data_IF_448160952326
#
_entry.id   IF_448160952326
#
_cell.length_a   1.000
_cell.length_b   1.000
_cell.length_c   1.000
_cell.angle_alpha   90.00
_cell.angle_beta   90.00
_cell.angle_gamma   90.00
#
_symmetry.space_group_name_H-M   'P 1'
#
loop_
_entity.id
_entity.type
_entity.pdbx_description
1 polymer ?
#
# COMPACT_ATOMS: atom_id res chain seq x y z
N UNK A 1 18.81 -16.42 -16.54
CA UNK A 1 18.25 -16.09 -15.42
C UNK A 1 17.72 -14.34 -15.42
N UNK A 2 16.66 -14.32 -15.31
CA UNK A 2 16.44 -12.31 -15.46
C UNK A 2 16.10 -11.98 -13.86
N UNK A 3 16.80 -10.94 -13.54
CA UNK A 3 16.88 -10.36 -12.07
C UNK A 3 16.46 -9.31 -12.18
N UNK A 4 15.77 -8.61 -11.08
CA UNK A 4 15.26 -7.49 -11.02
C UNK A 4 15.11 -7.08 -9.81
N UNK A 5 15.55 -6.13 -9.43
CA UNK A 5 15.02 -6.12 -7.79
C UNK A 5 15.11 -4.54 -7.41
N UNK A 6 14.63 -4.01 -6.14
CA UNK A 6 14.70 -2.74 -5.76
C UNK A 6 15.17 -2.70 -4.59
N UNK A 7 16.18 -2.11 -4.33
CA UNK A 7 16.86 -1.78 -2.69
C UNK A 7 16.69 -0.56 -2.35
N UNK A 8 15.53 -0.28 -1.36
CA UNK A 8 15.29 1.04 -0.39
C UNK A 8 16.01 1.57 0.38
N UNK A 9 16.59 3.22 -0.16
CA UNK A 9 17.45 3.16 1.21
C UNK A 9 17.78 2.66 2.55
N UNK A 10 18.81 2.27 3.38
CA UNK A 10 18.97 2.23 4.37
C UNK A 10 17.83 1.08 5.03
N UNK A 11 17.41 0.46 3.90
CA UNK A 11 16.32 -1.21 4.17
C UNK A 11 15.12 -0.66 4.36
N UNK A 12 14.73 1.10 4.71
CA UNK A 12 13.56 1.68 4.95
C UNK A 12 12.41 1.15 4.43
N UNK A 13 11.15 0.27 5.20
CA UNK A 13 9.70 0.17 4.29
C UNK A 13 9.12 1.19 5.13
N UNK A 14 9.03 1.68 6.25
CA UNK A 14 7.96 2.33 6.93
C UNK A 14 8.03 3.96 6.63
N UNK A 15 7.57 4.81 6.46
CA UNK A 15 7.17 6.36 5.72
C UNK A 15 6.04 7.21 6.27
N UNK A 16 6.47 8.50 6.63
CA UNK A 16 5.73 9.54 6.97
C UNK A 16 4.93 10.15 5.59
N UNK A 17 3.72 10.93 5.90
CA UNK A 17 3.13 11.12 5.20
C UNK A 17 4.31 12.66 4.77
N UNK A 18 4.08 13.00 3.57
CA UNK A 18 5.48 13.87 2.76
C UNK A 18 7.21 13.18 3.21
N UNK A 19 7.27 12.32 3.48
CA UNK A 19 8.34 11.85 3.30
C UNK A 19 9.36 11.63 2.14
N UNK A 20 10.15 11.48 1.75
CA UNK A 20 10.80 10.96 0.10
C UNK A 20 11.66 9.40 0.64
N UNK A 21 10.78 8.93 -0.16
CA UNK A 21 11.29 7.60 -0.72
C UNK A 21 12.47 7.49 -1.63
N UNK A 22 13.55 6.72 -1.56
CA UNK A 22 14.32 6.66 -2.36
C UNK A 22 15.23 5.38 -2.41
N UNK A 23 15.62 4.83 -3.57
CA UNK A 23 16.38 3.70 -3.57
C UNK A 23 17.10 3.67 -4.44
N UNK A 24 17.49 2.47 -5.11
CA UNK A 24 18.19 1.78 -6.28
C UNK A 24 17.73 0.64 -6.87
N UNK A 25 17.05 0.60 -8.24
CA UNK A 25 17.19 -0.19 -9.27
C UNK A 25 17.92 -1.03 -9.57
N UNK A 26 18.38 -2.57 -9.41
CA UNK A 26 19.16 -3.58 -10.06
C UNK A 26 18.83 -4.35 -11.23
N UNK A 27 18.99 -4.66 -12.09
CA UNK A 27 18.67 -5.56 -13.45
C UNK A 27 19.96 -6.48 -14.10
N UNK A 28 19.35 -7.64 -14.24
CA UNK A 28 20.29 -8.36 -15.22
C UNK A 28 19.21 -8.91 -15.86
N UNK A 29 19.08 -9.05 -17.11
CA UNK A 29 17.77 -9.06 -18.40
C UNK A 29 18.39 -9.95 -19.66
N UNK A 30 17.83 -11.25 -19.44
CA UNK A 30 18.60 -12.09 -21.23
C UNK A 30 18.86 -11.43 -22.32
N UNK A 31 17.70 -9.99 -22.36
CA UNK A 31 18.04 -9.05 -23.73
C UNK A 31 17.87 -7.76 -23.28
N UNK A 32 18.30 -6.71 -23.31
CA UNK A 32 17.83 -5.39 -23.64
C UNK A 32 16.07 -5.11 -23.74
N UNK A 33 15.69 -4.34 -22.58
CA UNK A 33 14.41 -4.37 -22.66
C UNK A 33 14.14 -2.60 -23.27
N UNK A 34 13.09 -2.74 -24.38
CA UNK A 34 12.77 -0.85 -24.72
C UNK A 34 12.72 -0.37 -23.79
N UNK A 35 12.24 -0.67 -22.73
CA UNK A 35 12.24 0.43 -21.33
C UNK A 35 12.16 -0.29 -19.95
N UNK A 36 12.21 0.32 -18.95
CA UNK A 36 12.17 0.28 -17.54
C UNK A 36 11.39 1.29 -17.05
N UNK A 37 10.17 0.79 -16.60
CA UNK A 37 9.33 1.49 -15.94
C UNK A 37 9.38 1.47 -14.25
N UNK A 38 9.61 2.46 -13.33
CA UNK A 38 9.69 2.52 -12.06
C UNK A 38 7.96 3.34 -12.04
N UNK A 39 7.41 2.64 -11.20
CA UNK A 39 5.85 3.42 -10.65
C UNK A 39 5.80 3.63 -8.66
N UNK A 40 5.39 4.51 -8.71
CA UNK A 40 5.04 4.34 -6.94
C UNK A 40 3.65 4.61 -7.27
N UNK A 41 2.95 3.36 -6.53
CA UNK A 41 1.43 3.19 -6.26
C UNK A 41 0.99 2.98 -4.83
N UNK A 42 -0.13 3.00 -4.97
CA UNK A 42 -1.17 2.10 -3.39
C UNK A 42 -2.44 1.68 -4.59
N UNK A 43 -2.57 0.69 -3.98
CA UNK A 43 -3.72 -0.61 -4.11
C UNK A 43 -4.50 -1.22 -3.03
N UNK A 44 -6.07 -1.36 -3.13
CA UNK A 44 -7.06 -1.81 -2.51
C UNK A 44 -7.03 -3.28 -2.37
N UNK A 45 -7.18 -4.11 -1.80
CA UNK A 45 -7.35 -5.61 -1.44
C UNK A 45 -8.74 -6.05 -0.25
N UNK A 46 -9.12 -7.09 -0.73
CA UNK A 46 -9.88 -7.75 0.07
C UNK A 46 -11.38 -7.57 -0.62
N UNK A 47 -12.75 -7.59 -0.06
CA UNK A 47 -13.87 -8.26 -0.44
C UNK A 47 -14.32 -7.01 -0.84
N UNK A 48 -13.93 -5.77 -0.97
CA UNK A 48 -14.70 -4.68 -1.95
C UNK A 48 -14.18 -5.02 -3.08
N UNK A 49 -14.30 -4.01 -3.63
CA UNK A 49 -13.78 -3.39 -4.84
C UNK A 49 -12.28 -2.77 -5.07
N UNK A 50 -11.43 -3.69 -5.97
CA UNK A 50 -10.23 -3.10 -5.93
C UNK A 50 -9.63 -1.78 -6.91
N UNK A 51 -9.12 -0.77 -6.08
CA UNK A 51 -8.86 0.13 -6.31
C UNK A 51 -7.45 0.30 -6.89
N UNK A 52 -6.67 1.56 -7.30
CA UNK A 52 -5.78 1.28 -7.69
C UNK A 52 -4.89 2.75 -8.03
N UNK A 53 -4.04 3.28 -7.34
CA UNK A 53 -4.03 5.00 -7.84
C UNK A 53 -2.42 4.76 -8.11
N UNK A 54 -1.63 5.30 -9.26
CA UNK A 54 -0.38 5.94 -9.16
C UNK A 54 0.04 7.43 -9.15
N UNK A 55 1.03 7.18 -8.26
CA UNK A 55 1.78 8.72 -8.06
C UNK A 55 2.71 9.45 -8.24
N UNK A 56 3.46 8.63 -9.00
CA UNK A 56 4.60 8.65 -9.70
C UNK A 56 5.13 7.72 -10.77
N UNK A 57 5.93 8.26 -11.77
CA UNK A 57 6.21 7.23 -12.62
C UNK A 57 7.43 7.71 -13.26
N UNK A 58 8.64 7.10 -13.50
CA UNK A 58 9.88 7.77 -13.75
C UNK A 58 9.82 6.31 -15.14
N UNK A 59 10.88 6.44 -16.13
CA UNK A 59 11.11 5.64 -17.54
C UNK A 59 12.61 5.96 -17.86
N UNK A 60 12.95 4.76 -17.61
CA UNK A 60 14.23 4.94 -18.27
C UNK A 60 14.78 4.30 -19.74
N UNK A 61 14.41 4.81 -20.96
CA UNK A 61 14.82 4.49 -22.29
C UNK A 61 15.74 3.44 -22.75
N UNK A 62 16.08 2.42 -23.27
CA UNK A 62 16.89 1.76 -23.59
C UNK A 62 18.19 1.46 -22.40
N UNK A 63 17.76 0.74 -21.43
CA UNK A 63 18.76 1.07 -20.41
C UNK A 63 20.08 -0.61 -20.35
N UNK A 64 19.76 -0.85 -21.62
CA UNK A 64 21.11 -2.27 -21.33
C UNK A 64 20.62 -3.12 -21.02
N UNK A 65 21.01 -4.31 -21.25
CA UNK A 65 20.38 -5.91 -20.74
C UNK A 65 20.53 -5.35 -19.08
N UNK A 66 21.71 -5.23 -18.52
CA UNK A 66 21.43 -5.32 -17.28
C UNK A 66 22.71 -3.65 -17.27
N UNK A 67 22.05 -3.49 -15.50
CA UNK A 67 22.65 -1.83 -15.11
C UNK A 67 21.64 -1.50 -13.45
N UNK A 68 22.12 -0.62 -13.02
CA UNK A 68 21.84 -0.23 -11.60
C UNK A 68 21.00 1.36 -12.54
N UNK A 69 20.30 1.78 -11.46
CA UNK A 69 19.47 3.00 -11.27
C UNK A 69 19.10 3.70 -10.19
N UNK A 70 19.30 4.63 -9.77
CA UNK A 70 18.64 5.49 -8.16
C UNK A 70 17.76 6.14 -8.92
N UNK A 71 16.84 6.21 -8.39
CA UNK A 71 15.49 6.93 -8.08
C UNK A 71 15.13 7.81 -6.78
N UNK A 72 14.21 8.23 -7.14
CA UNK A 72 13.57 9.21 -5.29
C UNK A 72 11.90 9.56 -5.73
N UNK A 73 11.23 9.33 -5.30
CA UNK A 73 9.71 9.60 -5.04
C UNK A 73 9.27 10.75 -3.76
N UNK A 74 8.57 11.71 -3.88
CA UNK A 74 7.73 12.56 -2.64
C UNK A 74 6.92 11.72 -2.37
N UNK A 75 5.99 10.98 -1.06
CA UNK A 75 4.82 10.25 -0.94
C UNK A 75 3.98 11.50 -0.32
N UNK A 76 2.81 11.61 -1.05
CA UNK A 76 1.72 12.31 -0.46
C UNK A 76 1.17 12.29 0.81
N UNK A 77 0.71 12.91 1.33
CA UNK A 77 -0.03 13.08 2.38
C UNK A 77 -0.91 11.67 2.81
N UNK A 78 -1.72 11.49 1.63
CA UNK A 78 -2.52 10.65 1.55
C UNK A 78 -2.88 9.82 0.15
N UNK A 79 -3.25 8.10 -0.08
CA UNK A 79 -3.97 8.01 1.40
C UNK A 79 -3.05 6.66 2.32
N UNK A 80 -3.22 6.74 3.72
CA UNK A 80 -2.48 5.75 4.43
C UNK A 80 -2.72 4.57 4.43
N UNK A 81 -1.21 3.65 4.89
CA UNK A 81 -1.43 2.52 4.64
C UNK A 81 -2.26 1.70 5.67
N UNK A 82 -3.28 0.83 5.23
CA UNK A 82 -4.21 0.15 6.94
C UNK A 82 -4.26 -1.35 6.00
N UNK A 83 -4.28 -1.97 6.91
CA UNK A 83 -4.88 -3.19 7.19
C UNK A 83 -5.95 -3.76 8.09
N UNK A 84 -6.85 -4.57 7.17
CA UNK A 84 -8.01 -4.98 7.98
C UNK A 84 -8.76 -6.26 7.27
N UNK A 85 -9.67 -7.08 7.84
CA UNK A 85 -10.27 -8.25 7.24
C UNK A 85 -10.85 -8.12 6.06
N UNK A 86 -11.66 -6.80 5.77
CA UNK A 86 -12.36 -6.43 4.67
C UNK A 86 -11.71 -5.97 3.73
N UNK A 87 -10.93 -4.74 3.74
CA UNK A 87 -10.64 -3.90 3.24
C UNK A 87 -9.14 -3.69 3.59
N UNK A 88 -7.91 -3.69 2.71
CA UNK A 88 -6.39 -3.12 3.16
C UNK A 88 -6.28 -2.21 2.30
N UNK A 89 -5.38 -1.42 2.58
CA UNK A 89 -4.34 -0.12 1.18
C UNK A 89 -2.95 -0.44 1.67
N UNK A 90 -2.79 -1.07 0.25
CA UNK A 90 -0.92 -1.69 0.60
C UNK A 90 -0.26 -0.20 -0.50
N UNK A 91 0.75 -0.04 -0.22
CA UNK A 91 1.74 0.79 -1.18
C UNK A 91 3.27 -0.02 -1.74
N UNK A 92 3.62 0.30 -2.66
CA UNK A 92 5.19 -0.06 -3.60
C UNK A 92 5.25 0.91 -4.16
N UNK A 93 6.56 0.16 -4.33
CA UNK A 93 7.28 0.91 -6.00
C UNK A 93 7.72 -0.26 -6.79
N UNK A 94 6.89 -0.64 -8.04
CA UNK A 94 6.77 -1.48 -9.01
C UNK A 94 8.12 -1.15 -9.70
N UNK A 95 9.09 -2.01 -10.01
CA UNK A 95 9.82 -1.96 -11.76
C UNK A 95 9.04 -2.84 -12.55
N UNK A 96 8.68 -2.68 -13.63
CA UNK A 96 8.33 -3.54 -14.85
C UNK A 96 9.60 -3.29 -16.12
N UNK A 97 10.16 -4.32 -16.57
CA UNK A 97 11.04 -4.72 -17.04
C UNK A 97 10.27 -5.34 -18.37
N UNK A 98 9.71 -5.23 -19.89
CA UNK A 98 8.85 -6.60 -20.38
C UNK A 98 8.10 -7.34 -19.37
N UNK A 99 8.14 -8.11 -19.30
CA UNK A 99 7.35 -9.75 -18.35
C UNK A 99 7.96 -9.90 -17.03
N UNK A 100 9.36 -9.29 -17.19
CA UNK A 100 9.74 -8.86 -15.35
C UNK A 100 9.35 -8.00 -14.72
N UNK A 101 8.88 -8.02 -13.70
CA UNK A 101 8.09 -7.42 -12.51
C UNK A 101 8.91 -7.18 -11.28
N UNK A 102 9.38 -6.42 -10.36
CA UNK A 102 9.42 -6.84 -9.13
C UNK A 102 8.85 -5.15 -8.34
N UNK A 103 8.44 -5.51 -7.43
CA UNK A 103 7.61 -4.32 -6.19
C UNK A 103 8.55 -5.14 -5.00
N UNK A 104 8.55 -3.29 -4.23
CA UNK A 104 9.30 -3.36 -3.44
C UNK A 104 8.07 -2.76 -2.26
N UNK A 105 7.47 -3.58 -1.15
CA UNK A 105 6.23 -2.75 -0.43
C UNK A 105 7.06 -2.01 0.23
N UNK A 106 6.32 -0.90 0.46
CA UNK A 106 5.76 0.16 1.82
C UNK A 106 4.84 0.62 2.91
N UNK A 107 5.00 1.02 3.57
CA UNK A 107 3.91 1.46 4.50
C UNK A 107 4.03 3.02 4.85
N UNK A 108 3.08 3.87 4.27
CA UNK A 108 3.11 5.01 4.33
C UNK A 108 1.85 5.53 5.38
N UNK A 109 2.50 6.24 7.00
CA UNK A 109 1.38 6.24 7.76
C UNK A 109 1.73 7.38 8.88
N UNK A 110 1.01 7.72 9.47
CA UNK A 110 1.39 9.03 10.36
C UNK A 110 2.16 8.71 11.59
N UNK A 111 2.10 7.30 12.25
CA UNK A 111 3.20 6.86 13.30
C UNK A 111 4.08 5.88 12.40
N UNK A 112 4.42 5.13 11.32
CA UNK A 112 5.39 4.13 10.79
C UNK A 112 4.64 3.44 11.02
N UNK A 113 3.49 3.05 11.49
CA UNK A 113 2.95 1.26 11.45
C UNK A 113 1.81 1.80 10.42
N UNK A 114 1.66 0.13 9.87
CA UNK A 114 0.40 0.27 9.06
C UNK A 114 -0.97 0.13 10.54
N UNK A 115 -2.28 1.11 9.93
CA UNK A 115 -3.17 1.28 10.76
C UNK A 115 -3.88 -0.04 10.73
N UNK A 116 -3.98 -0.93 12.07
CA UNK A 116 -5.23 -1.94 12.15
C UNK A 116 -6.96 -1.63 11.84
N UNK A 117 -7.45 -1.39 11.36
CA UNK A 117 -8.77 -1.80 10.89
C UNK A 117 -9.42 -2.40 12.24
N UNK A 118 -10.19 -1.52 12.89
CA UNK A 118 -11.01 -2.91 14.24
C UNK A 118 -11.56 -4.04 13.47
N UNK A 119 -11.61 -4.96 13.84
CA UNK A 119 -12.64 -5.78 13.71
C UNK A 119 -13.93 -5.96 14.01
N UNK A 120 -14.95 -5.62 13.10
CA UNK A 120 -16.64 -6.02 13.40
C UNK A 120 -16.49 -6.20 14.66
N UNK A 121 -17.11 -6.14 15.70
CA UNK A 121 -17.71 -7.22 16.94
C UNK A 121 -18.69 -8.06 16.01
N UNK A 122 -18.65 -8.98 16.25
CA UNK A 122 -19.71 -10.40 15.96
C UNK A 122 -21.37 -10.00 16.65
N UNK A 123 -22.03 -9.21 15.72
CA UNK A 123 -23.34 -9.03 16.11
C UNK A 123 -23.84 -10.04 16.86
N UNK A 124 -23.38 -11.00 17.66
CA UNK A 124 -23.98 -12.50 18.15
C UNK A 124 -24.49 -12.04 19.81
N UNK A 125 -23.97 -10.86 19.98
CA UNK A 125 -24.44 -10.00 21.41
C UNK A 125 -25.27 -9.30 21.94
N UNK A 126 -26.05 -8.91 21.01
CA UNK A 126 -27.41 -8.57 21.39
C UNK A 126 -28.77 -8.92 20.75
N UNK A 127 -28.67 -10.34 20.93
CA UNK A 127 -29.53 -11.33 21.31
C UNK A 127 -29.82 -11.99 22.28
N UNK A 128 -28.97 -11.84 23.60
CA UNK A 128 -29.27 -12.74 24.74
C UNK A 128 -28.89 -12.54 26.26
N UNK A 129 -29.55 -11.46 26.88
CA UNK A 129 -30.19 -10.92 27.96
C UNK A 129 -30.47 -9.91 28.57
N UNK A 130 -31.63 -10.29 29.16
CA UNK A 130 -32.64 -9.86 30.22
C UNK A 130 -31.93 -8.39 30.24
N UNK A 131 -32.59 -7.64 29.54
CA UNK A 131 -31.96 -6.05 29.43
C UNK A 131 -33.32 -4.84 28.97
N UNK A 132 -33.51 -5.51 28.18
CA UNK A 132 -34.39 -4.67 26.76
C UNK A 132 -36.03 -4.18 27.08
N UNK A 133 -36.35 -4.51 28.50
CA UNK A 133 -37.55 -4.13 28.51
C UNK A 133 -37.09 -2.74 29.63
N UNK A 134 -36.53 -2.68 30.35
CA UNK A 134 -36.26 -0.90 30.81
C UNK A 134 -35.76 0.35 30.35
N UNK A 135 -35.23 0.30 28.87
CA UNK A 135 -34.70 1.42 28.59
C UNK A 135 -36.05 1.88 27.25
N UNK A 136 -37.13 1.06 27.01
CA UNK A 136 -38.09 1.82 26.16
C UNK A 136 -39.83 2.30 26.79
N UNK A 137 -39.52 2.27 28.61
CA UNK A 137 -40.58 3.29 29.46
C UNK A 137 -40.15 4.38 29.68
N UNK A 138 -39.14 4.77 29.45
CA UNK A 138 -38.42 6.13 30.07
C UNK A 138 -38.48 7.36 29.34
N UNK A 139 -38.66 6.84 27.77
CA UNK A 139 -38.66 8.05 26.74
C UNK A 139 -40.31 8.28 26.31
N UNK A 140 -41.68 8.06 26.78
CA UNK A 140 -42.34 9.21 26.93
C UNK A 140 -43.07 9.73 27.76
N UNK A 141 -42.11 10.68 28.42
CA UNK A 141 -42.73 11.52 29.77
C UNK A 141 -41.60 13.52 29.45
N UNK A 142 -41.37 13.33 28.46
CA UNK A 142 -40.99 14.50 28.31
C UNK A 142 -41.34 15.28 26.97
N UNK A 143 -42.41 15.59 26.41
CA UNK A 143 -42.54 16.49 25.56
C UNK A 143 -43.98 16.71 25.46
#
# INVERSE_FOLDING_TARGET
MSDLDIELDGGRTAYFPGDTVSGTVRWVLPKEPSRIELVLFWGTAGKGTRDTGIVARECWEKPGAYGTQTFSFDLPTAPHSFAGRLVSLHWGIEAIAGKTRFVAPLTLSPDGREIQLPEEPEMEEIGRGAGVTAWLKSFRSRG
#
